data_IF_884218033065
#
_entry.id   IF_884218033065
#
_cell.length_a   1.000
_cell.length_b   1.000
_cell.length_c   1.000
_cell.angle_alpha   90.00
_cell.angle_beta   90.00
_cell.angle_gamma   90.00
#
_symmetry.space_group_name_H-M   'P 1'
#
loop_
_entity.id
_entity.type
_entity.pdbx_description
1 polymer ?
#
# COMPACT_ATOMS: atom_id res chain seq x y z
N UNK A 1 1.74 -16.16 -46.54
CA UNK A 1 2.10 -17.29 -45.56
C UNK A 1 2.65 -16.64 -44.58
N UNK A 2 2.12 -16.71 -43.16
CA UNK A 2 1.75 -17.68 -42.43
C UNK A 2 2.89 -18.45 -41.87
N UNK A 3 3.20 -18.43 -40.56
CA UNK A 3 2.46 -17.99 -39.37
C UNK A 3 3.79 -17.92 -38.17
N UNK A 4 3.29 -17.99 -37.07
CA UNK A 4 3.96 -18.60 -35.93
C UNK A 4 5.51 -17.68 -35.47
N UNK A 5 5.26 -17.11 -34.18
CA UNK A 5 4.14 -17.46 -32.97
C UNK A 5 4.19 -16.50 -31.77
N UNK A 6 2.71 -16.08 -31.16
CA UNK A 6 2.68 -15.77 -30.33
C UNK A 6 3.36 -16.20 -29.12
N UNK A 7 4.12 -15.36 -28.52
CA UNK A 7 4.54 -15.42 -26.96
C UNK A 7 3.47 -14.73 -26.13
N UNK A 8 2.51 -15.13 -25.82
CA UNK A 8 1.41 -15.22 -24.60
C UNK A 8 2.28 -15.04 -23.59
N UNK A 9 3.79 -13.64 -23.30
CA UNK A 9 3.89 -14.43 -21.36
C UNK A 9 2.33 -13.44 -20.91
N UNK A 10 1.60 -14.76 -20.56
CA UNK A 10 0.92 -14.14 -19.59
C UNK A 10 0.89 -13.15 -18.14
N UNK A 11 0.14 -12.41 -18.45
CA UNK A 11 -0.14 -11.29 -17.09
C UNK A 11 -1.30 -12.01 -16.32
N UNK A 12 -0.49 -12.64 -15.28
CA UNK A 12 -2.05 -13.61 -14.37
C UNK A 12 -2.19 -13.14 -13.56
N UNK A 13 -3.57 -12.52 -13.43
CA UNK A 13 -3.87 -11.39 -12.73
C UNK A 13 -4.19 -9.96 -12.78
N UNK A 14 -4.99 -9.46 -13.39
CA UNK A 14 -4.44 -7.94 -13.39
C UNK A 14 -4.62 -7.55 -11.80
N UNK A 15 -3.42 -6.80 -11.21
CA UNK A 15 -3.54 -6.20 -10.18
C UNK A 15 -4.35 -5.78 -9.78
N UNK A 16 -4.33 -4.82 -10.53
CA UNK A 16 -5.00 -3.35 -10.68
C UNK A 16 -6.48 -3.56 -10.08
N UNK A 17 -6.93 -4.97 -10.48
CA UNK A 17 -8.33 -5.49 -9.74
C UNK A 17 -8.55 -5.81 -8.38
N UNK A 18 -7.58 -6.16 -7.82
CA UNK A 18 -7.73 -6.92 -6.71
C UNK A 18 -7.88 -5.64 -5.71
N UNK A 19 -9.09 -6.03 -4.56
CA UNK A 19 -9.59 -4.82 -3.93
C UNK A 19 -8.44 -4.39 -2.95
N UNK A 20 -7.47 -4.48 -2.30
CA UNK A 20 -6.54 -4.11 -1.80
C UNK A 20 -5.79 -3.37 -2.51
N UNK A 21 -5.42 -3.02 -3.73
CA UNK A 21 -4.55 -2.51 -4.80
C UNK A 21 -5.74 -0.92 -4.74
N UNK A 22 -6.78 -1.32 -5.11
CA UNK A 22 -7.71 -0.53 -5.59
C UNK A 22 -7.80 0.58 -4.18
N UNK A 23 -8.20 0.17 -3.16
CA UNK A 23 -7.97 0.71 -2.11
C UNK A 23 -6.80 1.56 -1.44
N UNK A 24 -5.55 0.88 -1.43
CA UNK A 24 -4.41 0.99 -1.59
C UNK A 24 -4.30 2.50 -2.38
N UNK A 25 -4.57 2.21 -3.80
CA UNK A 25 -4.81 3.31 -4.55
C UNK A 25 -5.36 4.63 -4.50
N UNK A 26 -6.62 4.53 -3.76
CA UNK A 26 -7.37 5.82 -3.40
C UNK A 26 -6.56 6.30 -1.66
N UNK A 27 -5.61 5.03 -1.19
CA UNK A 27 -4.96 5.61 0.20
C UNK A 27 -4.19 6.29 -0.29
N UNK A 28 -3.20 6.34 -1.08
CA UNK A 28 -2.01 7.16 -2.10
C UNK A 28 -2.46 8.28 -2.27
N UNK A 29 -3.54 8.63 -3.26
CA UNK A 29 -4.40 9.70 -3.67
C UNK A 29 -4.72 10.72 -2.50
N UNK A 30 -5.30 9.76 -1.54
CA UNK A 30 -5.47 10.86 -0.27
C UNK A 30 -4.57 11.43 0.37
N UNK A 31 -3.24 10.46 0.63
CA UNK A 31 -2.37 11.10 0.97
C UNK A 31 -0.81 11.46 0.44
N UNK A 32 -0.96 11.51 -0.52
CA UNK A 32 -0.37 13.05 -1.28
C UNK A 32 -0.71 13.82 -0.90
N UNK A 33 -2.36 14.19 -1.30
CA UNK A 33 -2.85 15.71 -1.00
C UNK A 33 -2.44 15.84 0.56
N UNK A 34 -2.39 15.12 1.46
CA UNK A 34 -2.19 15.21 2.82
C UNK A 34 -0.66 16.07 3.08
N UNK A 35 0.23 14.84 2.75
CA UNK A 35 2.08 15.32 2.62
C UNK A 35 1.57 16.80 1.86
N UNK A 36 1.25 17.11 0.98
CA UNK A 36 1.14 18.76 0.61
C UNK A 36 0.85 19.70 1.70
N UNK A 37 0.04 19.47 2.62
CA UNK A 37 0.02 20.30 3.68
C UNK A 37 0.70 20.03 4.91
N UNK A 38 1.68 19.32 4.73
CA UNK A 38 2.83 19.35 5.48
C UNK A 38 4.00 20.52 5.81
N UNK A 39 4.11 21.00 7.27
CA UNK A 39 5.22 21.94 7.13
C UNK A 39 6.15 21.84 6.60
N UNK A 40 7.15 22.24 5.59
CA UNK A 40 8.22 22.25 4.86
C UNK A 40 9.23 21.24 5.05
N UNK A 41 9.82 21.18 6.57
CA UNK A 41 10.90 20.69 7.19
C UNK A 41 10.05 19.13 7.38
N UNK A 42 8.71 18.72 7.38
CA UNK A 42 8.50 17.70 7.60
C UNK A 42 7.85 17.01 6.43
N UNK A 43 7.73 17.19 5.70
CA UNK A 43 7.08 17.11 4.40
C UNK A 43 8.87 16.08 3.72
N UNK A 44 9.84 16.78 3.73
CA UNK A 44 11.12 16.10 3.09
C UNK A 44 11.44 14.87 4.30
N UNK A 45 11.17 14.54 5.61
CA UNK A 45 11.30 14.06 6.60
C UNK A 45 10.30 13.22 6.19
N UNK A 46 9.02 13.02 7.42
CA UNK A 46 8.10 12.03 7.61
C UNK A 46 6.98 12.09 6.34
N UNK A 47 6.89 13.30 5.61
CA UNK A 47 5.90 12.79 4.15
C UNK A 47 6.67 11.93 3.25
N UNK A 48 7.93 11.93 2.63
CA UNK A 48 8.89 11.25 2.13
C UNK A 48 8.82 9.84 2.58
N UNK A 49 9.27 9.69 3.75
CA UNK A 49 8.68 8.42 4.69
C UNK A 49 7.63 7.40 4.25
N UNK A 50 6.66 8.19 4.31
CA UNK A 50 5.23 7.83 4.60
C UNK A 50 5.00 7.27 2.33
N UNK A 51 5.48 8.47 1.88
CA UNK A 51 5.62 8.22 0.25
C UNK A 51 6.11 7.23 0.02
N UNK A 52 7.37 7.03 0.36
CA UNK A 52 8.27 5.54 -0.02
C UNK A 52 7.57 4.59 0.42
N UNK A 53 7.20 3.78 1.87
CA UNK A 53 6.87 3.02 2.08
C UNK A 53 5.60 2.59 1.27
N UNK A 54 4.33 3.70 1.14
CA UNK A 54 3.47 3.09 0.45
C UNK A 54 3.38 2.63 -1.12
N UNK A 55 4.37 2.99 -1.60
CA UNK A 55 5.18 3.01 -2.69
C UNK A 55 5.95 1.31 -2.50
N UNK A 56 6.35 0.89 -2.33
CA UNK A 56 6.98 -0.46 -1.24
C UNK A 56 5.86 -1.18 -1.65
N UNK A 57 4.50 -0.86 -0.46
CA UNK A 57 4.08 -1.73 -0.71
C UNK A 57 2.90 -1.68 -2.11
N UNK A 58 3.11 -1.46 -2.72
CA UNK A 58 2.62 -1.51 -4.45
C UNK A 58 3.50 -2.15 -4.56
N UNK A 59 4.71 -2.05 -5.22
CA UNK A 59 5.53 -3.07 -5.40
C UNK A 59 5.63 -4.37 -4.68
N UNK A 60 5.31 -4.56 -3.39
CA UNK A 60 4.94 -5.88 -2.97
C UNK A 60 3.81 -6.77 -3.17
N UNK A 61 2.56 -5.76 -3.14
CA UNK A 61 1.11 -6.34 -4.30
C UNK A 61 1.70 -6.72 -5.68
N UNK A 62 2.00 -6.08 -6.40
CA UNK A 62 2.60 -6.77 -7.65
C UNK A 62 3.92 -7.78 -7.84
N UNK A 63 4.42 -8.00 -6.58
CA UNK A 63 4.99 -9.35 -6.65
C UNK A 63 4.27 -10.45 -6.37
N UNK A 64 3.12 -10.19 -5.21
CA UNK A 64 2.32 -11.23 -4.84
C UNK A 64 2.02 -12.39 -5.44
N UNK A 65 1.55 -12.15 -7.04
CA UNK A 65 1.04 -13.67 -7.76
C UNK A 65 2.51 -14.28 -7.99
N UNK A 66 3.54 -13.53 -8.16
CA UNK A 66 4.34 -14.32 -8.94
C UNK A 66 5.75 -14.61 -7.42
N UNK A 67 5.10 -14.57 -6.30
CA UNK A 67 5.84 -15.20 -5.36
C UNK A 67 5.71 -16.25 -4.81
N UNK A 68 6.94 -17.09 -5.25
CA UNK A 68 7.22 -18.47 -4.86
C UNK A 68 6.32 -18.68 -3.13
N UNK A 69 7.36 -17.55 -2.25
CA UNK A 69 7.04 -17.21 -1.26
C UNK A 69 5.42 -16.44 -0.83
N UNK A 70 4.80 -16.85 -1.46
CA UNK A 70 3.28 -15.65 -0.89
C UNK A 70 2.89 -15.40 0.56
N UNK A 71 3.06 -15.95 1.27
CA UNK A 71 3.05 -15.90 2.98
C UNK A 71 3.87 -15.10 3.18
N UNK A 72 5.37 -15.21 3.14
CA UNK A 72 6.26 -14.31 3.44
C UNK A 72 6.09 -12.38 2.91
N UNK A 73 5.53 -12.63 1.33
CA UNK A 73 5.37 -11.16 1.03
C UNK A 73 4.87 -10.84 1.77
N UNK A 74 3.24 -11.31 1.90
CA UNK A 74 2.05 -10.49 2.41
C UNK A 74 2.28 -10.04 3.88
N UNK A 75 3.22 -10.88 4.47
CA UNK A 75 3.45 -10.73 6.12
C UNK A 75 4.66 -9.31 6.12
N UNK A 76 5.47 -9.70 4.80
CA UNK A 76 6.32 -7.87 4.78
C UNK A 76 5.30 -6.39 4.52
N UNK A 77 4.21 -7.02 3.80
CA UNK A 77 3.04 -5.96 3.61
C UNK A 77 2.50 -5.31 4.66
N UNK A 78 2.16 -6.23 5.92
CA UNK A 78 1.65 -6.69 7.15
C UNK A 78 2.26 -5.51 7.65
N UNK A 79 3.54 -5.57 7.92
CA UNK A 79 4.59 -4.69 8.57
C UNK A 79 4.30 -3.49 8.25
N UNK A 80 4.64 -2.97 6.66
CA UNK A 80 4.74 -1.62 5.94
C UNK A 80 3.37 -1.59 6.44
N UNK A 81 2.26 -2.06 6.02
CA UNK A 81 1.07 -1.12 6.46
C UNK A 81 0.99 -0.32 7.91
N UNK A 82 1.61 -1.51 8.90
CA UNK A 82 1.61 -1.22 10.43
C UNK A 82 2.64 0.14 10.46
N UNK A 83 3.59 0.08 9.74
CA UNK A 83 4.55 0.90 9.89
C UNK A 83 4.23 2.12 9.16
N UNK A 84 3.10 2.63 8.30
CA UNK A 84 2.31 3.53 7.86
C UNK A 84 1.91 4.42 8.79
N UNK A 85 0.65 3.00 9.55
CA UNK A 85 -0.22 3.24 10.36
C UNK A 85 0.70 4.46 11.61
N UNK A 86 2.02 3.68 12.12
CA UNK A 86 2.59 4.58 12.99
C UNK A 86 2.96 5.83 12.88
N UNK A 87 3.54 5.99 11.43
CA UNK A 87 4.33 7.38 10.82
C UNK A 87 2.62 8.27 10.78
N UNK A 88 1.83 8.22 10.29
CA UNK A 88 0.58 8.72 10.31
C UNK A 88 0.22 9.02 11.65
N UNK A 89 0.66 8.83 12.98
CA UNK A 89 0.06 8.93 13.94
C UNK A 89 1.06 9.41 14.38
N UNK A 90 2.49 9.43 14.49
CA UNK A 90 3.73 10.77 14.31
C UNK A 90 3.00 11.95 13.52
N UNK A 91 2.67 11.99 12.62
CA UNK A 91 2.69 12.97 11.86
C UNK A 91 1.24 13.74 12.32
N UNK A 92 0.24 13.00 13.25
CA UNK A 92 -0.74 14.15 13.57
C UNK A 92 -0.19 14.36 15.16
N UNK A 93 0.39 13.43 15.92
CA UNK A 93 1.29 14.21 17.16
C UNK A 93 2.19 15.10 17.14
N UNK A 94 2.85 15.01 15.73
CA UNK A 94 3.81 16.36 15.49
C UNK A 94 3.01 17.21 14.77
N UNK A 95 1.42 17.69 14.98
CA UNK A 95 0.82 18.85 14.43
C UNK A 95 1.24 18.93 12.57
N UNK A 96 1.66 17.56 12.02
CA UNK A 96 1.96 17.92 10.89
C UNK A 96 0.80 17.75 9.33
N UNK A 97 -0.20 17.16 10.27
CA UNK A 97 -1.69 16.87 9.37
C UNK A 97 -3.01 16.80 10.49
N UNK A 98 -3.77 17.59 9.89
CA UNK A 98 -4.74 17.88 10.73
C UNK A 98 -5.68 16.52 11.23
N UNK A 99 -6.22 16.58 12.63
CA UNK A 99 -6.88 15.38 12.82
C UNK A 99 -7.65 14.49 12.49
N UNK A 100 -9.11 15.34 11.20
CA UNK A 100 -9.43 15.27 10.13
C UNK A 100 -8.93 14.33 9.04
N UNK A 101 -8.24 14.85 8.55
CA UNK A 101 -7.50 14.01 7.39
C UNK A 101 -6.56 12.25 8.18
N UNK A 102 -6.00 12.39 9.05
CA UNK A 102 -5.68 11.76 9.65
C UNK A 102 -6.22 10.66 9.88
N UNK A 103 -7.95 10.78 10.88
CA UNK A 103 -8.69 9.82 10.90
C UNK A 103 -9.49 9.54 9.60
N UNK A 104 -9.22 10.20 8.69
CA UNK A 104 -9.74 9.42 7.24
C UNK A 104 -8.38 8.37 6.69
N UNK A 105 -7.46 8.54 6.69
CA UNK A 105 -6.16 7.45 6.50
C UNK A 105 -6.14 6.80 7.19
N UNK A 106 -6.18 7.02 8.32
CA UNK A 106 -6.01 5.58 9.15
C UNK A 106 -7.40 4.69 8.75
N UNK A 107 -8.28 5.26 8.63
CA UNK A 107 -9.56 4.28 8.64
C UNK A 107 -9.27 3.39 7.34
N UNK A 108 -9.12 4.32 6.57
CA UNK A 108 -8.97 3.00 5.05
C UNK A 108 -7.45 2.44 5.38
N UNK A 109 -5.98 2.66 6.14
CA UNK A 109 -5.47 1.80 6.75
C UNK A 109 -6.11 0.15 7.43
N UNK A 110 -6.81 0.78 8.61
CA UNK A 110 -7.36 -0.34 9.19
C UNK A 110 -8.71 -1.26 8.31
N UNK A 111 -9.09 -0.79 7.20
CA UNK A 111 -10.05 -1.66 6.31
C UNK A 111 -8.79 -2.55 5.22
N UNK A 112 -7.35 -1.82 5.02
CA UNK A 112 -6.86 -2.67 3.88
C UNK A 112 -5.95 -3.00 4.79
N UNK A 113 -5.44 -3.33 5.85
CA UNK A 113 -5.17 -4.38 7.12
C UNK A 113 -6.13 -5.67 7.35
N UNK A 114 -7.39 -4.81 7.54
CA UNK A 114 -8.69 -6.45 7.75
C UNK A 114 -8.51 -7.26 6.56
N UNK A 115 -8.59 -6.40 4.95
CA UNK A 115 -8.52 -7.73 4.31
C UNK A 115 -7.27 -8.03 4.12
N UNK A 116 -5.88 -7.59 4.02
CA UNK A 116 -4.37 -8.58 4.10
C UNK A 116 -4.47 -9.65 4.98
N UNK A 117 -5.22 -8.93 6.09
CA UNK A 117 -5.07 -10.55 7.14
C UNK A 117 -6.10 -11.42 6.74
N UNK A 118 -7.37 -11.06 6.09
CA UNK A 118 -8.05 -11.98 5.22
C UNK A 118 -7.39 -13.32 4.17
N UNK A 119 -6.92 -12.01 3.74
CA UNK A 119 -5.76 -12.94 2.81
C UNK A 119 -4.42 -13.97 3.45
N UNK A 120 -3.74 -13.33 4.09
CA UNK A 120 -2.97 -14.40 4.87
C UNK A 120 -3.62 -15.28 5.18
N UNK A 121 -4.73 -15.71 6.26
CA UNK A 121 -5.56 -16.78 7.01
C UNK A 121 -5.62 -17.14 5.54
N UNK A 122 -6.13 -17.16 4.37
CA UNK A 122 -6.44 -17.88 3.25
C UNK A 122 -5.56 -18.39 2.60
N UNK A 123 -4.24 -18.12 2.83
CA UNK A 123 -2.99 -18.05 1.92
C UNK A 123 -2.10 -19.38 2.93
N UNK A 124 -2.63 -19.62 3.99
CA UNK A 124 -1.74 -20.83 4.98
C UNK A 124 -3.05 -22.21 4.88
N UNK A 125 -3.92 -21.78 4.41
CA UNK A 125 -4.41 -22.64 4.80
C UNK A 125 -4.23 -23.64 2.95
#
# INVERSE_FOLDING_TARGET
>A
MKDYSHAHTHTPIAVNEIPIFIKLYDFYKNLTLAIVSFPKTKRYSLGQKLDNITLKIFELLFFVPISQEKIKTLLQISVKIDLVKVLLRLAKDSQAITTSKYLSLESTLQEIGRMLGGWIKASKQ
#
